data_IF_217244022373
#
_entry.id   IF_217244022373
#
_cell.length_a   1.000
_cell.length_b   1.000
_cell.length_c   1.000
_cell.angle_alpha   90.00
_cell.angle_beta   90.00
_cell.angle_gamma   90.00
#
_symmetry.space_group_name_H-M   'P 1'
#
loop_
_entity.id
_entity.type
_entity.pdbx_description
1 polymer ?
#
# COMPACT_ATOMS: atom_id res chain seq x y z
N UNK A 1 21.96 -8.26 19.04
CA UNK A 1 20.66 -8.33 19.17
C UNK A 1 20.64 -8.60 17.45
N UNK A 2 19.16 -9.16 17.27
CA UNK A 2 18.53 -9.16 16.32
C UNK A 2 17.23 -9.20 15.96
N UNK A 3 16.27 -8.25 15.33
CA UNK A 3 15.18 -8.37 15.89
C UNK A 3 14.47 -8.13 13.91
N UNK A 4 12.56 -8.28 14.11
CA UNK A 4 12.08 -7.58 12.88
C UNK A 4 11.11 -6.45 13.44
N UNK A 5 11.60 -5.66 12.42
CA UNK A 5 10.58 -4.18 12.39
C UNK A 5 9.67 -4.17 11.21
N UNK A 6 7.99 -4.30 11.83
CA UNK A 6 7.33 -3.91 10.70
C UNK A 6 6.08 -2.82 11.04
N UNK A 7 5.41 -2.29 10.19
CA UNK A 7 4.34 -1.92 10.53
C UNK A 7 2.89 -2.00 10.00
N UNK A 8 2.20 -1.27 9.90
CA UNK A 8 0.73 -0.89 9.00
C UNK A 8 0.06 -2.49 8.39
N UNK A 9 0.14 -3.14 9.09
CA UNK A 9 -0.26 -4.36 8.41
C UNK A 9 -1.93 -4.31 7.95
N UNK A 10 -2.51 -3.16 9.04
CA UNK A 10 -4.11 -3.21 8.49
C UNK A 10 -4.81 -4.30 8.00
N UNK A 11 -4.92 -4.98 8.59
CA UNK A 11 -5.74 -6.68 8.52
C UNK A 11 -6.94 -6.11 8.98
N UNK A 12 -7.73 -6.80 7.72
CA UNK A 12 -9.17 -6.45 7.66
C UNK A 12 -9.16 -5.17 6.35
N UNK A 13 -8.28 -4.73 5.77
CA UNK A 13 -8.29 -3.58 4.69
C UNK A 13 -8.94 -4.03 3.74
N UNK A 14 -10.11 -3.26 3.31
CA UNK A 14 -10.79 -3.19 1.93
C UNK A 14 -10.67 -2.71 0.58
N UNK A 15 -10.65 -2.82 -0.44
CA UNK A 15 -10.10 -2.08 -1.18
C UNK A 15 -11.53 -2.09 -2.79
N UNK A 16 -12.41 -0.82 -2.84
CA UNK A 16 -14.07 -0.40 -3.59
C UNK A 16 -12.92 -1.21 -4.86
N UNK A 17 -12.17 -1.08 -5.34
CA UNK A 17 -12.26 -1.08 -7.16
C UNK A 17 -11.58 -2.34 -7.17
N UNK A 18 -11.39 -3.21 -6.16
CA UNK A 18 -10.94 -4.53 -5.95
C UNK A 18 -12.38 -5.45 -6.66
N UNK A 19 -12.14 -6.46 -8.00
CA UNK A 19 -13.76 -7.52 -7.97
C UNK A 19 -13.60 -8.30 -6.72
N UNK A 20 -14.53 -9.25 -6.82
CA UNK A 20 -14.94 -10.03 -5.51
C UNK A 20 -13.95 -11.41 -5.78
N UNK A 21 -13.37 -11.72 -6.55
CA UNK A 21 -11.97 -12.70 -6.33
C UNK A 21 -10.94 -12.19 -6.17
N UNK A 22 -10.78 -10.93 -6.11
CA UNK A 22 -9.64 -10.27 -5.85
C UNK A 22 -9.43 -10.05 -4.35
N UNK A 23 -10.18 -9.11 -3.53
CA UNK A 23 -10.37 -8.73 -2.55
C UNK A 23 -10.25 -9.73 -1.09
N UNK A 24 -10.92 -10.99 -1.48
CA UNK A 24 -10.37 -12.06 -0.59
C UNK A 24 -8.84 -12.64 -0.70
N UNK A 25 -8.30 -12.42 -1.82
CA UNK A 25 -6.93 -12.99 -2.33
C UNK A 25 -6.20 -12.09 -1.41
N UNK A 26 -6.64 -10.49 -1.77
CA UNK A 26 -5.84 -9.30 -0.87
C UNK A 26 -5.76 -9.85 0.48
N UNK A 27 -6.94 -10.04 1.04
CA UNK A 27 -6.95 -9.98 2.59
C UNK A 27 -6.57 -11.06 3.18
N UNK A 28 -6.40 -12.43 2.27
CA UNK A 28 -5.54 -13.07 2.38
C UNK A 28 -3.90 -13.32 2.56
N UNK A 29 -3.54 -12.47 1.42
CA UNK A 29 -1.86 -11.78 1.08
C UNK A 29 -1.73 -11.12 2.24
N UNK A 30 -2.33 -10.34 2.98
CA UNK A 30 -2.18 -9.38 4.20
C UNK A 30 -1.87 -10.20 5.44
N UNK A 31 -2.81 -11.29 5.68
CA UNK A 31 -2.14 -12.40 6.83
C UNK A 31 -0.85 -13.75 6.12
N UNK A 32 -1.03 -13.49 5.14
CA UNK A 32 0.41 -14.14 4.70
C UNK A 32 1.40 -13.67 5.16
N UNK A 33 1.42 -12.52 4.69
CA UNK A 33 2.55 -12.13 5.09
C UNK A 33 2.98 -11.70 6.67
N UNK A 34 2.32 -11.53 7.59
CA UNK A 34 2.19 -11.74 9.01
C UNK A 34 2.98 -12.99 9.05
N UNK A 35 2.37 -14.48 8.71
CA UNK A 35 2.74 -15.68 8.58
C UNK A 35 4.09 -15.83 8.31
N UNK A 36 4.55 -15.23 6.78
CA UNK A 36 5.87 -15.07 6.28
C UNK A 36 6.94 -14.45 7.38
N UNK A 37 6.54 -13.38 8.61
CA UNK A 37 7.41 -13.06 9.66
C UNK A 37 8.41 -14.00 10.61
N UNK A 38 7.21 -15.37 10.72
CA UNK A 38 8.17 -16.57 11.16
C UNK A 38 9.12 -17.42 10.31
N UNK A 39 9.28 -17.68 9.02
CA UNK A 39 10.23 -17.50 8.37
C UNK A 39 11.27 -17.11 8.27
N UNK A 40 11.07 -15.32 8.27
CA UNK A 40 12.03 -14.14 8.77
C UNK A 40 12.60 -14.05 9.81
N UNK A 41 12.17 -14.49 10.71
CA UNK A 41 12.69 -14.22 12.14
C UNK A 41 13.36 -15.74 11.92
N UNK A 42 13.27 -16.51 11.69
CA UNK A 42 14.20 -18.02 12.07
C UNK A 42 15.32 -17.98 11.18
N UNK A 43 15.24 -16.97 9.71
CA UNK A 43 16.27 -17.66 8.93
C UNK A 43 17.69 -16.36 9.25
N UNK A 44 16.75 -15.31 9.81
CA UNK A 44 17.71 -13.95 10.55
C UNK A 44 17.72 -14.63 11.50
N UNK A 45 17.26 -15.33 12.71
CA UNK A 45 17.76 -15.55 13.64
C UNK A 45 17.25 -14.60 14.77
N UNK A 46 16.20 -13.89 14.41
CA UNK A 46 15.69 -12.97 15.30
C UNK A 46 15.16 -13.50 16.57
N UNK A 47 15.20 -12.35 17.53
CA UNK A 47 14.87 -12.83 18.67
C UNK A 47 13.25 -12.44 18.94
N UNK A 48 12.83 -11.17 18.28
CA UNK A 48 11.56 -10.62 18.21
C UNK A 48 11.19 -9.95 17.46
N UNK A 49 9.47 -9.82 17.08
CA UNK A 49 9.12 -8.54 16.09
C UNK A 49 8.26 -7.64 16.64
N UNK A 50 8.73 -6.50 16.38
CA UNK A 50 8.00 -5.14 16.67
C UNK A 50 7.20 -4.29 15.65
N UNK A 51 5.89 -4.09 15.74
CA UNK A 51 5.39 -3.67 14.86
C UNK A 51 4.95 -2.60 15.30
N UNK A 52 4.82 -1.36 14.75
CA UNK A 52 5.00 -0.04 15.09
C UNK A 52 3.80 0.77 14.54
N UNK A 53 3.08 0.12 14.87
CA UNK A 53 1.45 0.89 14.55
C UNK A 53 0.17 0.21 13.20
N UNK A 54 -0.67 0.54 13.64
CA UNK A 54 -1.80 -0.08 12.48
C UNK A 54 -2.28 -1.60 11.95
N UNK A 55 -1.66 -1.85 13.48
CA UNK A 55 -1.66 -3.66 13.61
C UNK A 55 -3.38 -4.07 12.72
N UNK A 56 -4.02 -3.43 12.85
CA UNK A 56 -5.78 -3.89 12.16
C UNK A 56 -5.84 -2.51 11.70
N UNK A 57 -6.87 -2.69 10.58
CA UNK A 57 -7.38 -1.59 9.49
C UNK A 57 -8.47 -0.92 10.75
N UNK A 58 -9.28 -1.38 11.56
CA UNK A 58 -9.83 -0.26 12.33
C UNK A 58 -10.12 -0.99 13.55
N UNK A 59 -10.66 -0.28 15.02
CA UNK A 59 -11.30 -1.19 15.96
C UNK A 59 -12.42 -2.01 15.64
N UNK A 60 -13.37 -1.75 15.24
CA UNK A 60 -14.58 -2.64 14.22
C UNK A 60 -14.60 -3.40 13.45
N UNK A 61 -13.59 -5.02 13.38
CA UNK A 61 -13.59 -5.71 12.48
C UNK A 61 -14.48 -6.64 13.04
N UNK A 62 -14.81 -7.23 11.80
CA UNK A 62 -15.60 -8.95 12.13
C UNK A 62 -14.71 -10.07 13.25
N UNK A 63 -15.36 -10.41 14.09
CA UNK A 63 -14.83 -11.60 15.03
C UNK A 63 -13.77 -12.91 14.14
N UNK A 64 -14.07 -12.82 12.80
CA UNK A 64 -13.62 -14.10 11.86
C UNK A 64 -12.09 -13.08 11.84
N UNK A 65 -11.81 -11.97 10.95
CA UNK A 65 -10.60 -11.51 10.65
C UNK A 65 -10.00 -11.63 11.97
N UNK A 66 -10.19 -10.97 13.41
CA UNK A 66 -9.77 -10.80 14.53
C UNK A 66 -9.05 -12.41 14.98
N UNK A 67 -9.63 -13.23 14.95
CA UNK A 67 -9.72 -14.86 15.21
C UNK A 67 -8.20 -15.44 14.08
N UNK A 68 -8.36 -15.26 13.03
CA UNK A 68 -7.18 -15.21 11.72
C UNK A 68 -6.28 -14.60 11.60
N UNK A 69 -6.30 -13.06 12.14
CA UNK A 69 -5.22 -12.47 12.13
C UNK A 69 -4.01 -13.03 13.74
N UNK A 70 -4.97 -13.02 14.37
CA UNK A 70 -4.44 -13.76 15.98
C UNK A 70 -3.64 -15.41 16.09
N UNK A 71 -4.37 -16.14 14.77
CA UNK A 71 -3.69 -17.40 14.14
C UNK A 71 -2.43 -17.30 13.26
N UNK A 72 -2.59 -16.42 12.75
CA UNK A 72 -1.14 -15.84 11.92
C UNK A 72 0.06 -15.48 13.16
N UNK A 73 -0.86 -14.20 13.88
CA UNK A 73 0.65 -13.75 14.53
C UNK A 73 1.01 -15.24 15.85
N UNK A 74 0.44 -16.50 16.24
CA UNK A 74 0.88 -17.68 17.18
C UNK A 74 1.58 -18.09 16.23
N UNK A 75 1.62 -18.08 14.54
CA UNK A 75 2.64 -19.01 13.71
C UNK A 75 4.32 -17.75 13.74
N UNK A 76 4.42 -17.11 14.03
CA UNK A 76 5.63 -16.32 14.14
C UNK A 76 6.75 -17.38 14.76
N UNK A 77 6.22 -17.97 16.03
CA UNK A 77 7.24 -18.34 16.85
C UNK A 77 8.20 -17.77 18.16
N UNK A 78 8.58 -16.35 17.30
CA UNK A 78 8.82 -15.53 18.34
C UNK A 78 7.89 -14.64 18.89
N UNK A 79 8.49 -13.93 20.30
CA UNK A 79 7.75 -13.13 20.72
C UNK A 79 7.10 -11.65 19.40
N UNK A 80 6.06 -11.16 19.56
CA UNK A 80 5.61 -9.89 19.08
C UNK A 80 4.99 -8.94 19.56
N UNK A 81 5.65 -8.00 19.69
CA UNK A 81 5.21 -6.55 19.86
C UNK A 81 4.32 -5.78 19.64
N UNK A 82 3.12 -5.61 19.44
CA UNK A 82 2.16 -4.64 18.91
C UNK A 82 2.30 -3.40 19.50
N UNK A 83 1.91 -2.43 18.73
CA UNK A 83 2.12 -0.93 19.13
C UNK A 83 0.62 -0.59 18.46
N UNK A 84 -0.08 0.16 19.08
CA UNK A 84 -1.58 0.60 18.51
C UNK A 84 -0.95 1.95 18.14
N UNK A 85 -1.88 1.90 17.17
CA UNK A 85 -1.65 3.32 16.24
C UNK A 85 -3.02 4.28 15.62
N UNK A 86 -3.10 4.97 14.44
CA UNK A 86 -4.46 5.70 14.47
C UNK A 86 -4.80 4.74 13.89
N UNK A 87 -5.31 4.14 13.16
CA UNK A 87 -6.46 3.16 12.72
C UNK A 87 -6.97 2.29 14.09
N UNK A 88 -6.62 1.66 14.58
CA UNK A 88 -6.57 1.12 15.93
C UNK A 88 -6.39 1.19 17.49
N UNK A 89 -6.69 2.38 17.75
CA UNK A 89 -6.37 3.12 18.86
C UNK A 89 -6.84 2.95 20.19
N UNK A 90 -6.03 2.76 21.39
CA UNK A 90 -6.33 2.07 23.01
C UNK A 90 -7.70 3.23 23.10
N UNK A 91 -8.83 3.40 22.48
CA UNK A 91 -9.50 4.02 22.83
C UNK A 91 -11.09 3.09 23.92
N UNK A 92 -12.42 3.49 23.79
CA UNK A 92 -13.06 2.64 24.69
C UNK A 92 -13.37 1.68 23.63
N UNK A 93 -13.31 1.40 22.45
CA UNK A 93 -13.84 0.25 21.63
C UNK A 93 -12.75 -0.27 21.04
N UNK A 94 -11.63 -0.59 21.96
CA UNK A 94 -10.25 -0.96 21.17
C UNK A 94 -10.34 -2.01 20.93
N UNK A 95 -10.04 -3.01 19.68
CA UNK A 95 -10.02 -4.23 19.35
C UNK A 95 -8.97 -5.14 20.70
N UNK A 96 -7.85 -4.70 20.94
CA UNK A 96 -7.06 -5.17 21.85
C UNK A 96 -7.63 -5.60 23.29
N UNK A 97 -8.42 -4.72 23.49
CA UNK A 97 -9.42 -4.60 25.08
C UNK A 97 -10.87 -5.68 24.88
N UNK A 98 -11.29 -6.17 23.44
CA UNK A 98 -12.36 -6.71 23.07
C UNK A 98 -11.98 -8.09 24.17
N UNK A 99 -13.34 -8.67 24.71
CA UNK A 99 -13.23 -9.94 24.77
C UNK A 99 -12.91 -11.15 23.92
N UNK A 100 -12.94 -10.86 22.67
CA UNK A 100 -12.41 -11.76 21.50
C UNK A 100 -11.26 -11.82 22.05
N UNK A 101 -10.62 -10.52 21.03
CA UNK A 101 -8.98 -10.55 21.49
C UNK A 101 -8.01 -10.88 22.71
N UNK A 102 -8.74 -10.54 23.63
CA UNK A 102 -8.20 -11.17 24.95
C UNK A 102 -8.27 -12.63 25.61
N UNK A 103 -9.50 -13.02 25.14
CA UNK A 103 -9.42 -14.35 25.27
C UNK A 103 -8.91 -15.38 24.09
N UNK A 104 -8.84 -15.00 22.75
CA UNK A 104 -7.71 -15.60 21.68
C UNK A 104 -6.03 -15.29 21.70
N UNK A 105 -5.86 -14.37 22.46
CA UNK A 105 -4.44 -13.25 22.53
C UNK A 105 -3.47 -14.44 22.50
N UNK A 106 -2.71 -15.04 21.74
CA UNK A 106 -1.60 -16.26 21.37
C UNK A 106 -0.02 -15.23 22.83
N UNK A 107 0.16 -16.90 23.32
CA UNK A 107 0.95 -16.54 24.11
C UNK A 107 2.24 -15.18 23.92
N UNK A 108 2.62 -15.94 22.70
CA UNK A 108 3.52 -14.97 21.97
C UNK A 108 4.00 -13.55 21.51
N UNK A 109 2.15 -12.75 21.70
CA UNK A 109 1.75 -11.59 21.11
C UNK A 109 1.76 -10.97 22.68
N UNK A 110 2.26 -9.55 23.03
CA UNK A 110 1.97 -8.05 23.86
C UNK A 110 1.85 -7.33 23.13
N UNK A 111 0.70 -6.50 23.38
CA UNK A 111 0.37 -5.45 23.14
C UNK A 111 1.31 -4.61 24.05
N UNK A 112 1.43 -3.42 23.96
CA UNK A 112 2.58 -2.15 24.16
C UNK A 112 0.96 -1.28 24.47
N UNK A 113 0.45 -1.46 25.34
CA UNK A 113 -0.96 -1.03 25.81
C UNK A 113 -0.41 0.60 27.03
N UNK A 114 0.60 1.13 26.90
CA UNK A 114 0.96 2.40 28.25
C UNK A 114 2.31 2.92 27.08
N UNK A 115 2.39 4.12 27.31
CA UNK A 115 3.55 4.37 27.30
C UNK A 115 4.95 4.74 28.45
N UNK A 116 6.16 4.20 27.62
CA UNK A 116 7.40 3.75 28.64
C UNK A 116 7.95 2.64 28.18
N UNK A 117 9.01 2.02 29.00
CA UNK A 117 9.52 0.58 28.96
C UNK A 117 9.04 -0.59 29.13
N UNK A 118 9.43 -1.29 28.16
CA UNK A 118 8.62 -2.61 28.25
C UNK A 118 10.50 -3.54 28.15
N UNK A 119 10.20 -4.56 29.47
CA UNK A 119 11.33 -5.81 28.82
C UNK A 119 11.28 -6.73 28.14
N UNK A 120 12.28 -6.35 26.94
CA UNK A 120 11.87 -7.99 26.45
C UNK A 120 13.01 -9.16 26.67
N UNK A 121 14.09 -8.65 27.43
CA UNK A 121 15.16 -9.85 27.76
C UNK A 121 16.33 -8.58 28.98
N UNK A 122 16.80 -9.58 29.67
CA UNK A 122 18.26 -8.50 30.39
C UNK A 122 18.57 -7.56 29.28
N UNK A 123 19.41 -6.89 29.48
CA UNK A 123 19.32 -5.52 28.81
C UNK A 123 18.79 -5.23 27.29
N UNK A 124 18.06 -5.16 27.15
CA UNK A 124 17.28 -5.23 25.96
C UNK A 124 15.75 -4.61 26.42
N UNK A 125 15.03 -3.37 26.13
CA UNK A 125 14.00 -2.62 26.30
C UNK A 125 13.08 -2.03 24.95
N UNK A 126 11.83 -2.10 25.03
CA UNK A 126 11.12 -1.25 23.90
C UNK A 126 10.68 -0.21 25.18
N UNK A 127 10.71 0.73 24.09
CA UNK A 127 10.38 2.13 24.48
C UNK A 127 8.54 2.53 23.50
N UNK A 128 7.69 2.33 24.34
CA UNK A 128 6.47 2.33 23.39
C UNK A 128 5.80 3.44 23.86
N UNK A 129 4.81 3.91 22.86
CA UNK A 129 4.52 5.62 22.31
C UNK A 129 3.24 4.75 21.89
N UNK A 130 1.99 4.16 22.45
CA UNK A 130 1.18 3.81 21.52
C UNK A 130 -0.20 5.18 21.82
N UNK A 131 -0.98 4.89 20.59
CA UNK A 131 -1.97 5.86 20.47
C UNK A 131 -3.17 5.87 21.33
N UNK A 132 -3.74 6.42 21.84
CA UNK A 132 -5.00 6.56 22.82
C UNK A 132 -6.08 7.47 22.14
N UNK A 133 -6.22 7.87 20.86
CA UNK A 133 -7.00 8.34 20.19
C UNK A 133 -6.33 8.38 18.89
N UNK A 134 -7.32 8.73 17.90
CA UNK A 134 -6.58 8.63 15.94
C UNK A 134 -6.18 9.98 15.59
N UNK A 135 -6.43 11.05 16.76
CA UNK A 135 -5.62 12.10 16.26
C UNK A 135 -4.93 12.73 17.88
N UNK A 136 -3.60 12.20 18.05
CA UNK A 136 -2.70 13.08 19.40
C UNK A 136 -2.66 14.75 19.18
N UNK A 137 -2.66 15.03 20.22
CA UNK A 137 -2.64 16.80 20.70
C UNK A 137 -1.22 17.20 20.77
N UNK A 138 0.16 16.02 20.89
CA UNK A 138 1.27 16.16 21.24
C UNK A 138 1.79 15.37 20.69
N UNK A 139 3.09 15.21 20.36
CA UNK A 139 4.33 14.42 19.70
C UNK A 139 4.12 12.94 20.84
N UNK A 140 3.96 11.91 20.12
CA UNK A 140 3.22 10.80 20.62
C UNK A 140 4.68 10.30 21.67
N UNK A 141 5.85 10.28 20.51
CA UNK A 141 7.23 9.96 21.23
C UNK A 141 7.81 10.92 22.62
N UNK A 142 8.06 11.79 22.33
CA UNK A 142 7.87 12.78 23.02
C UNK A 142 8.59 12.61 24.42
N UNK A 143 7.48 12.55 25.08
CA UNK A 143 7.61 11.60 26.65
C UNK A 143 7.87 10.82 27.20
N UNK A 144 8.13 10.00 26.17
CA UNK A 144 8.95 8.50 26.89
C UNK A 144 10.78 8.46 26.40
N UNK A 145 10.73 9.92 25.52
CA UNK A 145 12.10 10.14 25.24
C UNK A 145 12.92 10.85 26.31
N UNK A 146 12.58 11.40 27.32
CA UNK A 146 13.14 12.38 28.40
C UNK A 146 14.44 12.02 29.09
N UNK A 147 13.76 11.26 29.49
CA UNK A 147 13.94 10.29 31.14
C UNK A 147 15.11 9.00 30.67
N UNK A 148 15.03 8.51 29.30
CA UNK A 148 16.57 8.05 28.82
C UNK A 148 17.75 8.62 28.96
N UNK A 149 18.36 7.54 29.61
CA UNK A 149 20.23 7.60 29.74
C UNK A 149 21.13 6.71 29.29
N UNK A 150 22.05 7.19 29.05
CA UNK A 150 23.75 5.80 29.06
C UNK A 150 23.05 4.81 30.01
N UNK A 151 22.87 3.84 30.09
CA UNK A 151 23.09 3.02 30.93
C UNK A 151 23.54 1.19 30.53
N UNK A 152 23.55 1.54 29.19
CA UNK A 152 24.23 0.28 28.54
C UNK A 152 22.98 -0.63 28.08
N UNK A 153 22.11 -0.46 28.36
CA UNK A 153 20.51 -0.93 27.76
C UNK A 153 20.49 -0.57 26.77
N UNK A 154 20.19 -1.54 25.43
CA UNK A 154 19.99 -1.40 24.09
C UNK A 154 18.49 -0.91 24.21
N UNK A 155 18.44 0.23 23.66
CA UNK A 155 16.45 0.75 23.70
C UNK A 155 16.24 0.94 22.60
N UNK A 156 14.83 0.46 22.00
CA UNK A 156 14.14 0.79 20.97
C UNK A 156 13.28 1.17 21.01
N UNK A 157 12.76 2.58 20.23
CA UNK A 157 11.77 3.13 20.25
C UNK A 157 10.41 2.32 19.30
N UNK A 158 9.37 2.27 19.93
CA UNK A 158 8.50 2.24 19.03
C UNK A 158 7.50 3.09 18.94
N UNK A 159 7.22 4.23 17.91
CA UNK A 159 6.17 5.05 17.77
C UNK A 159 5.28 4.68 16.10
N UNK A 160 4.44 5.64 16.48
CA UNK A 160 3.43 5.66 15.19
C UNK A 160 3.60 7.37 15.12
N UNK A 161 3.32 7.45 13.52
CA UNK A 161 3.06 8.80 13.40
C UNK A 161 4.07 9.50 12.22
N UNK A 162 3.50 10.79 11.83
CA UNK A 162 4.06 11.34 10.59
C UNK A 162 5.50 12.31 11.51
N UNK A 163 6.50 11.59 10.93
CA UNK A 163 7.69 13.22 11.11
C UNK A 163 7.64 14.36 10.54
N UNK A 164 8.16 15.26 11.51
CA UNK A 164 8.02 16.58 11.09
C UNK A 164 8.69 17.41 10.00
N UNK A 165 9.86 16.64 9.43
CA UNK A 165 10.45 16.88 8.10
C UNK A 165 9.26 16.67 7.22
N UNK A 166 8.44 15.65 6.92
CA UNK A 166 7.68 15.08 5.51
C UNK A 166 6.31 15.83 5.47
N UNK A 167 6.17 17.24 6.02
CA UNK A 167 4.81 17.65 5.76
C UNK A 167 4.86 19.40 5.94
N UNK A 168 4.30 20.14 4.91
CA UNK A 168 4.18 21.20 4.93
C UNK A 168 4.14 22.10 6.27
N UNK A 169 3.22 21.57 7.04
CA UNK A 169 3.15 22.03 8.33
C UNK A 169 3.73 21.39 9.45
N UNK A 170 4.95 21.90 9.86
CA UNK A 170 5.75 21.43 10.61
C UNK A 170 5.57 21.62 12.05
N UNK A 171 4.97 22.68 12.46
CA UNK A 171 4.65 23.59 13.50
C UNK A 171 3.88 23.01 14.17
N UNK A 172 2.94 21.11 13.82
CA UNK A 172 1.79 20.35 14.47
C UNK A 172 1.87 19.88 15.82
N UNK A 173 1.46 20.17 16.98
CA UNK A 173 2.18 19.49 17.85
C UNK A 173 2.33 18.38 17.96
N UNK A 174 1.30 17.42 17.20
CA UNK A 174 0.66 16.09 16.47
C UNK A 174 1.99 15.13 16.30
N UNK A 175 2.67 15.84 15.85
CA UNK A 175 4.36 15.21 15.07
C UNK A 175 5.69 15.24 15.98
N UNK A 176 5.96 13.91 15.24
CA UNK A 176 7.09 13.54 15.90
C UNK A 176 8.35 14.39 15.55
N UNK A 177 8.92 14.85 16.69
CA UNK A 177 9.81 15.64 16.39
C UNK A 177 11.57 15.09 16.17
N UNK A 178 11.83 15.02 14.98
CA UNK A 178 13.08 14.14 14.46
C UNK A 178 14.21 15.12 15.48
N UNK A 179 14.71 15.96 15.90
CA UNK A 179 15.22 16.25 16.37
C UNK A 179 15.60 16.31 18.27
N UNK A 180 14.16 15.78 18.59
CA UNK A 180 13.91 14.86 19.71
C UNK A 180 14.55 13.46 19.67
N UNK A 181 14.20 12.68 18.86
CA UNK A 181 14.59 11.03 18.10
C UNK A 181 16.36 11.39 17.99
N UNK A 182 16.93 12.36 17.27
CA UNK A 182 18.37 12.41 16.96
C UNK A 182 19.26 12.90 18.31
N UNK A 183 18.77 13.67 19.59
CA UNK A 183 18.91 13.77 20.36
C UNK A 183 19.18 12.34 21.69
N UNK A 184 18.24 11.89 21.60
CA UNK A 184 18.04 10.56 22.41
C UNK A 184 19.22 9.48 21.81
N UNK A 185 19.02 9.35 20.63
CA UNK A 185 20.16 8.89 19.96
C UNK A 185 21.76 9.17 20.72
N UNK A 186 21.47 10.40 19.72
CA UNK A 186 23.02 10.74 20.08
C UNK A 186 23.96 10.99 21.80
N UNK A 187 22.70 11.07 22.49
CA UNK A 187 23.18 11.05 24.25
C UNK A 187 23.44 9.46 24.57
N UNK A 188 22.87 8.10 23.72
CA UNK A 188 23.05 7.05 23.89
C UNK A 188 22.10 6.44 24.70
N UNK A 189 20.94 7.31 25.01
CA UNK A 189 19.45 6.62 25.43
C UNK A 189 18.69 6.07 24.75
N UNK A 190 19.05 6.01 23.63
CA UNK A 190 17.89 5.02 22.35
C UNK A 190 19.05 4.83 21.38
N UNK A 191 18.87 3.25 20.92
CA UNK A 191 19.71 2.59 20.00
C UNK A 191 19.23 2.32 18.51
N UNK A 192 17.62 2.14 18.83
CA UNK A 192 17.20 2.61 17.20
C UNK A 192 15.64 2.91 17.27
N UNK A 193 15.11 3.14 16.67
CA UNK A 193 13.71 4.44 16.59
C UNK A 193 12.89 3.18 14.95
N UNK A 194 11.96 2.41 15.54
CA UNK A 194 10.97 2.06 14.56
C UNK A 194 9.55 2.52 14.65
N UNK A 195 9.27 3.07 13.25
CA UNK A 195 8.20 4.12 12.95
C UNK A 195 7.37 3.70 11.97
N UNK A 196 5.79 3.65 12.62
CA UNK A 196 4.67 3.40 11.35
C UNK A 196 4.06 4.63 11.15
N UNK A 197 3.08 4.49 10.11
CA UNK A 197 2.09 5.51 9.64
C UNK A 197 2.87 5.72 7.89
N UNK A 198 3.72 5.48 7.71
CA UNK A 198 4.68 5.91 6.21
C UNK A 198 4.33 4.43 5.54
N UNK A 199 3.63 4.03 4.58
CA UNK A 199 3.65 2.87 4.13
C UNK A 199 4.44 2.47 3.16
N UNK A 200 5.90 3.58 2.61
CA UNK A 200 6.99 3.59 1.81
C UNK A 200 7.76 3.40 2.76
N UNK A 201 8.87 2.39 2.18
CA UNK A 201 10.15 1.89 3.24
C UNK A 201 10.85 3.19 2.86
N UNK A 202 11.53 3.79 4.51
CA UNK A 202 12.18 4.84 4.63
C UNK A 202 12.89 5.16 5.64
N UNK A 203 14.36 5.35 5.45
CA UNK A 203 15.54 5.77 6.25
C UNK A 203 15.23 7.62 7.06
N UNK A 204 15.24 7.61 8.12
CA UNK A 204 14.71 8.79 8.34
C UNK A 204 15.92 9.73 9.13
N UNK A 205 16.40 10.89 8.77
CA UNK A 205 17.58 11.76 9.80
C UNK A 205 18.73 11.07 9.14
N UNK A 206 19.66 11.47 9.78
CA UNK A 206 21.41 11.58 9.72
C UNK A 206 21.58 10.00 10.27
N UNK A 207 21.29 9.57 11.36
CA UNK A 207 21.46 8.84 12.41
C UNK A 207 21.62 7.38 11.93
N UNK A 208 21.47 6.99 10.54
CA UNK A 208 21.03 5.47 10.03
C UNK A 208 20.35 4.91 11.11
N UNK A 209 19.51 5.37 12.00
CA UNK A 209 18.86 4.40 13.07
C UNK A 209 17.45 4.75 13.17
N UNK A 210 16.86 5.75 12.68
CA UNK A 210 15.39 6.19 12.33
C UNK A 210 14.81 5.60 11.32
N UNK A 211 13.76 4.27 10.92
CA UNK A 211 13.01 3.97 9.71
C UNK A 211 11.93 3.77 10.09
N UNK A 212 11.44 4.80 8.94
CA UNK A 212 9.59 3.59 8.47
C UNK A 212 10.05 2.18 7.83
N UNK A 213 9.27 0.75 8.36
CA UNK A 213 9.42 0.06 7.63
C UNK A 213 8.47 -0.25 6.23
N UNK A 214 7.81 0.55 6.18
CA UNK A 214 6.89 0.63 5.11
C UNK A 214 5.72 -0.61 5.53
N UNK A 215 4.53 -0.54 4.87
CA UNK A 215 3.70 -1.98 4.98
C UNK A 215 3.79 -2.84 4.26
N UNK A 216 4.02 -3.94 4.85
CA UNK A 216 4.05 -5.78 4.64
C UNK A 216 3.72 -6.04 3.08
N UNK A 217 2.43 -5.59 2.57
CA UNK A 217 1.58 -5.77 2.09
C UNK A 217 1.52 -4.39 0.74
N UNK A 218 1.33 -4.26 -0.13
CA UNK A 218 0.99 -2.92 -0.96
C UNK A 218 -0.12 -2.30 -0.43
N UNK A 219 0.01 -1.24 -0.25
CA UNK A 219 -1.50 -0.45 0.17
C UNK A 219 -2.31 0.68 -1.10
N UNK A 220 -1.46 1.02 -1.86
CA UNK A 220 -1.45 2.27 -2.70
C UNK A 220 -0.33 2.11 -4.20
N UNK A 221 -0.64 2.90 -4.94
CA UNK A 221 0.24 2.85 -6.06
C UNK A 221 1.55 3.89 -5.86
N UNK A 222 2.52 3.04 -7.09
CA UNK A 222 3.88 3.53 -6.97
C UNK A 222 4.23 4.97 -7.14
N UNK A 223 3.47 5.59 -7.23
CA UNK A 223 3.72 6.91 -7.91
C UNK A 223 3.21 7.74 -6.68
N UNK A 224 2.93 6.69 -5.13
CA UNK A 224 2.57 7.12 -3.75
C UNK A 224 3.18 6.65 -2.93
N UNK A 225 3.04 5.77 -2.77
CA UNK A 225 4.30 4.72 -2.05
C UNK A 225 5.39 4.51 -3.07
N UNK A 226 6.47 5.03 -2.16
CA UNK A 226 7.84 4.04 -2.64
C UNK A 226 8.53 2.97 -1.96
N UNK A 227 8.98 2.12 -2.66
CA UNK A 227 9.65 0.88 -2.18
C UNK A 227 8.86 0.18 -1.02
N UNK A 228 7.28 -0.38 -1.36
CA UNK A 228 6.21 -0.74 -0.16
C UNK A 228 6.50 -2.36 -0.08
N UNK A 229 5.96 -3.41 0.67
CA UNK A 229 6.17 -4.90 1.00
C UNK A 229 7.02 -5.27 1.94
N UNK A 230 8.11 -4.37 2.24
CA UNK A 230 9.26 -4.68 3.17
C UNK A 230 8.94 -4.86 4.53
N UNK A 231 9.54 -5.80 5.31
CA UNK A 231 9.94 -5.75 6.67
C UNK A 231 11.42 -5.56 6.70
N UNK A 232 11.72 -4.79 7.76
CA UNK A 232 13.07 -4.55 8.07
C UNK A 232 14.17 -5.41 9.24
N UNK A 233 15.13 -6.45 8.40
CA UNK A 233 15.55 -7.22 9.49
C UNK A 233 16.48 -6.04 10.29
N UNK A 234 16.47 -5.87 11.84
CA UNK A 234 17.78 -5.22 12.64
C UNK A 234 18.64 -5.52 13.36
N UNK A 235 19.65 -5.29 13.43
CA UNK A 235 21.13 -5.94 13.80
C UNK A 235 21.71 -5.12 14.50
N UNK A 236 21.38 -4.79 16.10
CA UNK A 236 22.06 -4.30 16.60
C UNK A 236 23.25 -4.59 17.22
N UNK A 237 24.21 -4.36 17.46
CA UNK A 237 25.31 -4.82 18.21
C UNK A 237 25.65 -4.96 19.47
N UNK A 238 25.46 -5.27 20.31
CA UNK A 238 25.94 -5.14 21.39
C UNK A 238 26.62 -5.34 22.47
N UNK A 239 27.81 -5.95 21.91
CA UNK A 239 29.48 -5.96 22.24
C UNK A 239 30.20 -4.49 21.84
N UNK A 240 29.60 -3.96 21.25
CA UNK A 240 30.60 -2.61 20.83
C UNK A 240 29.40 -1.72 21.51
N UNK A 241 30.16 -0.81 22.40
CA UNK A 241 29.44 0.98 22.84
C UNK A 241 29.16 1.28 22.34
N UNK A 242 29.41 1.16 21.10
CA UNK A 242 28.70 2.57 19.94
C UNK A 242 27.69 1.85 19.55
N UNK A 243 27.38 0.46 19.67
CA UNK A 243 25.80 -0.37 19.49
C UNK A 243 25.63 0.06 17.51
N UNK A 244 26.63 -0.27 16.69
CA UNK A 244 26.37 0.05 15.61
C UNK A 244 25.32 -0.73 14.71
N UNK A 245 23.98 -0.22 14.44
CA UNK A 245 23.17 -0.68 13.66
C UNK A 245 23.07 -0.93 12.40
N UNK A 246 22.69 -2.48 11.61
CA UNK A 246 22.82 -2.90 10.34
C UNK A 246 21.32 -3.02 10.24
N UNK A 247 20.60 -2.04 9.27
CA UNK A 247 19.41 -2.37 8.49
C UNK A 247 18.86 -3.02 7.41
N UNK A 248 18.46 -4.46 7.05
CA UNK A 248 18.30 -5.22 6.12
C UNK A 248 16.87 -5.50 5.65
N UNK A 249 16.83 -4.49 4.57
CA UNK A 249 15.19 -4.80 3.61
C UNK A 249 15.03 -6.45 3.57
N UNK A 250 13.94 -7.14 4.23
CA UNK A 250 13.44 -8.64 3.07
C UNK A 250 11.77 -8.22 2.80
N UNK A 251 11.83 -8.14 1.35
CA UNK A 251 10.76 -8.64 0.68
C UNK A 251 9.40 -9.12 0.79
N UNK A 252 8.42 -9.51 1.64
CA UNK A 252 7.23 -10.38 1.97
C UNK A 252 6.12 -9.69 1.21
N UNK A 253 5.64 -8.78 0.54
CA UNK A 253 4.60 -8.53 -0.20
C UNK A 253 4.41 -8.68 -1.23
N UNK A 254 3.36 -9.66 -1.97
CA UNK A 254 2.91 -9.84 -2.66
C UNK A 254 2.24 -9.59 -3.73
N UNK A 255 1.64 -8.27 -3.17
CA UNK A 255 0.95 -7.35 -4.34
C UNK A 255 1.52 -6.18 -5.11
N UNK A 256 0.84 -5.45 -6.29
CA UNK A 256 1.95 -4.54 -7.04
C UNK A 256 0.43 -3.66 -7.15
N UNK A 257 0.69 -2.42 -7.22
CA UNK A 257 0.00 -1.10 -7.50
C UNK A 257 0.82 -0.63 -8.52
N UNK A 258 0.43 -0.46 -9.70
CA UNK A 258 1.01 0.22 -10.67
C UNK A 258 0.44 1.35 -11.30
N UNK A 259 0.90 2.39 -11.62
CA UNK A 259 0.50 3.30 -12.22
C UNK A 259 1.19 3.38 -13.60
N UNK A 260 0.48 3.02 -14.99
CA UNK A 260 1.44 3.30 -16.11
C UNK A 260 0.52 4.96 -17.11
N UNK A 261 1.55 5.69 -17.15
CA UNK A 261 1.27 6.86 -18.50
C UNK A 261 1.49 6.64 -19.27
N UNK A 262 0.67 6.96 -20.59
CA UNK A 262 1.19 6.25 -21.88
C UNK A 262 0.14 7.22 -22.68
N UNK A 263 1.02 7.59 -23.86
CA UNK A 263 0.95 8.32 -25.11
C UNK A 263 0.44 7.08 -25.89
N UNK A 264 -1.01 7.44 -26.68
CA UNK A 264 -1.76 6.29 -27.48
C UNK A 264 -2.49 7.02 -28.65
N UNK A 265 -1.74 7.03 -29.68
CA UNK A 265 -2.05 7.84 -31.00
C UNK A 265 -2.55 7.73 -32.43
N UNK A 266 -1.95 5.69 -31.96
CA UNK A 266 -2.60 4.90 -33.38
C UNK A 266 -2.67 3.38 -32.90
N UNK A 267 -2.91 2.61 -33.77
CA UNK A 267 -3.02 1.02 -33.44
C UNK A 267 -1.44 0.45 -33.03
N UNK A 268 -0.13 1.15 -33.74
CA UNK A 268 0.94 0.59 -33.33
C UNK A 268 0.86 1.07 -31.56
N UNK A 269 0.61 2.16 -31.00
CA UNK A 269 0.68 2.46 -29.24
C UNK A 269 0.05 1.63 -28.98
N UNK A 270 -1.09 1.60 -29.34
CA UNK A 270 -2.02 0.16 -28.69
C UNK A 270 -1.24 -1.64 -28.92
N UNK A 271 -0.33 -1.73 -29.58
CA UNK A 271 -0.04 -2.68 -29.85
C UNK A 271 1.33 -2.79 -28.36
N UNK A 272 1.59 -1.67 -28.63
CA UNK A 272 2.78 -1.35 -27.47
C UNK A 272 1.87 -1.45 -25.70
N UNK A 273 1.18 -0.82 -25.96
CA UNK A 273 0.44 -0.92 -24.78
C UNK A 273 -0.13 -2.07 -23.81
N UNK A 274 -0.37 -3.19 -25.36
CA UNK A 274 -1.06 -4.50 -25.10
C UNK A 274 0.14 -4.98 -24.65
N UNK A 275 1.81 -5.28 -25.11
CA UNK A 275 2.79 -5.37 -24.52
C UNK A 275 3.08 -5.18 -23.23
N UNK A 276 2.73 -4.50 -23.01
CA UNK A 276 3.36 -3.94 -21.61
C UNK A 276 2.39 -4.09 -20.38
N UNK A 277 1.33 -4.62 -20.70
CA UNK A 277 0.29 -5.07 -20.00
C UNK A 277 0.83 -6.90 -19.81
N UNK A 278 0.77 -7.33 -20.82
CA UNK A 278 1.17 -8.63 -21.00
C UNK A 278 2.55 -9.16 -20.62
N UNK A 279 3.19 -7.90 -20.65
CA UNK A 279 4.54 -8.37 -19.64
C UNK A 279 4.83 -8.27 -18.01
N UNK A 280 3.58 -7.61 -17.59
CA UNK A 280 3.68 -7.61 -15.91
C UNK A 280 3.15 -8.61 -15.32
N UNK A 281 4.00 -9.42 -14.31
CA UNK A 281 3.94 -10.71 -13.92
C UNK A 281 2.56 -10.55 -12.75
N UNK A 282 2.21 -11.99 -12.29
CA UNK A 282 1.09 -11.82 -11.34
C UNK A 282 0.00 -10.76 -11.18
N UNK A 283 -0.23 -11.42 -12.64
CA UNK A 283 -1.91 -10.05 -13.28
C UNK A 283 -2.76 -10.48 -12.01
N UNK A 284 -3.11 -11.73 -11.90
CA UNK A 284 -4.31 -11.84 -10.26
C UNK A 284 -3.94 -11.32 -8.99
N UNK A 285 -2.49 -10.76 -8.66
CA UNK A 285 -2.18 -9.69 -7.57
C UNK A 285 -1.58 -8.49 -8.18
N UNK A 286 -2.22 -7.79 -9.20
CA UNK A 286 -1.53 -6.70 -9.79
C UNK A 286 -2.86 -6.12 -10.14
N UNK A 287 -2.96 -4.38 -9.46
CA UNK A 287 -3.56 -3.72 -9.64
C UNK A 287 -3.29 -2.74 -10.20
N UNK A 288 -3.48 -2.70 -11.79
CA UNK A 288 -3.56 -1.01 -12.78
C UNK A 288 -3.79 -0.22 -12.54
N UNK A 289 -3.28 1.47 -12.66
CA UNK A 289 -4.23 2.40 -13.07
C UNK A 289 -3.37 2.79 -14.25
N UNK A 290 -4.02 3.18 -15.41
CA UNK A 290 -3.81 3.69 -16.66
C UNK A 290 -4.03 5.48 -16.59
N UNK A 291 -3.06 5.92 -17.35
CA UNK A 291 -3.42 7.47 -17.38
C UNK A 291 -2.84 7.32 -19.17
N UNK A 292 -3.84 7.51 -19.92
CA UNK A 292 -3.83 7.61 -21.37
C UNK A 292 -4.37 8.90 -22.25
N UNK A 293 -3.21 9.24 -23.35
CA UNK A 293 -3.53 10.91 -24.20
C UNK A 293 -3.34 10.62 -25.25
N UNK A 294 -3.91 11.29 -26.10
CA UNK A 294 -3.29 11.34 -27.36
C UNK A 294 -5.14 11.50 -28.11
N UNK A 295 -5.12 11.31 -29.48
CA UNK A 295 -5.96 10.95 -30.09
C UNK A 295 -6.20 9.39 -31.02
N UNK A 296 -7.02 9.02 -30.99
CA UNK A 296 -7.36 8.06 -32.14
C UNK A 296 -8.88 7.72 -33.03
N UNK A 297 -8.61 7.31 -34.31
CA UNK A 297 -9.45 6.68 -35.16
C UNK A 297 -10.41 6.14 -33.50
N UNK A 298 -11.89 5.94 -35.07
CA UNK A 298 -13.18 5.36 -34.19
C UNK A 298 -12.72 3.45 -34.04
N UNK A 299 -12.06 3.30 -34.60
CA UNK A 299 -11.20 1.87 -35.51
C UNK A 299 -9.91 1.74 -34.32
N UNK A 300 -9.22 2.49 -34.43
CA UNK A 300 -8.04 2.26 -32.94
C UNK A 300 -8.45 2.62 -31.92
N UNK A 301 -9.59 3.40 -31.33
CA UNK A 301 -10.68 3.67 -30.06
C UNK A 301 -11.32 1.82 -30.07
N UNK A 302 -11.79 1.50 -30.96
CA UNK A 302 -12.62 -0.04 -30.34
C UNK A 302 -11.31 -1.13 -30.44
N UNK A 303 -10.12 -0.90 -30.69
CA UNK A 303 -9.02 -1.80 -30.74
C UNK A 303 -8.59 -1.62 -29.28
N UNK A 304 -8.14 -0.33 -28.63
CA UNK A 304 -7.98 -0.60 -27.60
C UNK A 304 -9.33 -0.81 -25.99
N UNK A 305 -10.48 -0.41 -26.27
CA UNK A 305 -11.40 -0.93 -26.10
C UNK A 305 -11.06 -2.81 -25.76
N UNK A 306 -10.84 -3.44 -27.02
CA UNK A 306 -10.31 -4.89 -26.96
C UNK A 306 -9.37 -5.07 -26.10
N UNK A 307 -8.62 -4.65 -26.29
CA UNK A 307 -6.81 -4.39 -25.22
C UNK A 307 -7.47 -4.43 -24.05
N UNK A 308 -8.26 -3.36 -23.70
CA UNK A 308 -8.37 -3.11 -21.81
C UNK A 308 -9.42 -4.14 -21.44
N UNK A 309 -10.28 -4.75 -21.85
CA UNK A 309 -11.07 -5.76 -21.72
C UNK A 309 -10.87 -7.21 -21.56
N UNK A 310 -9.34 -7.06 -22.35
CA UNK A 310 -8.71 -8.59 -22.69
C UNK A 310 -8.18 -8.75 -20.76
N UNK A 311 -7.29 -7.63 -20.76
CA UNK A 311 -6.55 -7.53 -19.22
C UNK A 311 -7.36 -7.48 -18.02
N UNK A 312 -8.94 -6.23 -18.01
CA UNK A 312 -9.82 -6.26 -16.76
C UNK A 312 -10.38 -7.83 -16.40
N UNK A 313 -10.00 -8.49 -17.22
CA UNK A 313 -10.52 -10.09 -16.28
C UNK A 313 -9.08 -11.01 -16.08
N UNK A 314 -8.05 -10.36 -16.17
CA UNK A 314 -6.52 -11.20 -15.92
C UNK A 314 -6.23 -10.21 -14.46
N UNK A 315 -5.95 -9.27 -14.74
CA UNK A 315 -5.63 -8.34 -13.44
C UNK A 315 -6.45 -8.30 -12.02
N UNK A 316 -5.76 -7.90 -11.03
CA UNK A 316 -6.74 -7.89 -9.66
C UNK A 316 -7.86 -6.57 -9.86
N UNK A 317 -7.41 -5.79 -10.63
CA UNK A 317 -8.26 -4.74 -11.09
C UNK A 317 -7.54 -3.62 -12.32
N UNK A 318 -7.91 -4.02 -13.17
CA UNK A 318 -7.64 -2.31 -14.17
C UNK A 318 -8.74 -1.08 -14.23
N UNK A 319 -8.08 -0.10 -13.82
CA UNK A 319 -8.85 0.83 -14.15
C UNK A 319 -7.75 2.07 -15.40
N UNK A 320 -8.48 3.42 -15.63
CA UNK A 320 -8.31 4.64 -15.84
C UNK A 320 -8.19 5.33 -15.32
N UNK A 321 -7.23 6.34 -14.79
CA UNK A 321 -7.05 7.82 -14.11
C UNK A 321 -7.80 8.53 -14.70
N UNK A 322 -8.71 8.61 -14.45
CA UNK A 322 -9.54 9.66 -15.51
C UNK A 322 -9.31 11.03 -15.28
N UNK A 323 -8.97 11.80 -14.63
CA UNK A 323 -8.16 13.19 -13.95
C UNK A 323 -6.94 13.12 -14.62
N UNK A 324 -6.16 12.23 -15.65
CA UNK A 324 -4.58 12.12 -16.18
C UNK A 324 -4.89 11.34 -17.75
N UNK A 325 -6.19 10.71 -18.00
CA UNK A 325 -6.94 10.46 -19.25
C UNK A 325 -7.55 11.76 -19.96
N UNK A 326 -7.02 11.57 -21.20
CA UNK A 326 -7.35 12.37 -22.01
C UNK A 326 -7.42 12.03 -23.24
N UNK A 327 -8.44 11.06 -24.40
CA UNK A 327 -8.36 10.24 -25.07
C UNK A 327 -9.30 10.79 -25.84
N UNK A 328 -8.97 12.37 -27.35
CA UNK A 328 -9.74 12.44 -28.37
C UNK A 328 -9.78 11.19 -29.31
N UNK A 329 -11.46 11.09 -29.50
CA UNK A 329 -11.59 10.18 -30.65
C UNK A 329 -12.11 10.81 -31.55
N UNK A 330 -11.28 10.77 -33.01
CA UNK A 330 -11.99 11.30 -34.25
C UNK A 330 -11.73 10.62 -35.92
N UNK A 331 -13.08 10.45 -36.13
CA UNK A 331 -13.67 9.87 -36.99
C UNK A 331 -12.52 9.97 -38.49
N UNK A 332 -11.81 9.15 -38.60
CA UNK A 332 -10.82 8.86 -39.84
C UNK A 332 -11.62 8.75 -41.13
N UNK A 333 -11.01 9.35 -42.14
CA UNK A 333 -11.38 9.75 -43.44
C UNK A 333 -11.58 8.17 -44.24
N UNK A 334 -12.90 7.84 -44.62
CA UNK A 334 -12.87 6.35 -45.03
C UNK A 334 -13.23 5.37 -44.36
N UNK A 335 -13.36 5.41 -43.16
CA UNK A 335 -13.32 4.78 -42.21
C UNK A 335 -14.87 3.71 -42.19
N UNK A 336 -15.24 4.23 -42.70
CA UNK A 336 -16.78 3.55 -42.53
C UNK A 336 -17.19 3.31 -44.22
N UNK A 337 -16.51 3.13 -45.06
CA UNK A 337 -16.65 3.00 -46.11
C UNK A 337 -17.23 1.38 -46.73
N UNK A 338 -16.12 0.39 -46.13
CA UNK A 338 -15.78 -0.83 -45.89
C UNK A 338 -16.81 -1.53 -45.35
N UNK A 339 -18.09 -1.22 -44.63
CA UNK A 339 -18.49 -1.79 -43.51
C UNK A 339 -19.81 -2.88 -44.55
N UNK A 340 -19.76 -2.41 -45.68
CA UNK A 340 -20.99 -3.28 -46.33
C UNK A 340 -22.03 -3.00 -46.01
N UNK A 341 -22.61 -1.74 -45.41
CA UNK A 341 -23.73 -1.10 -45.07
C UNK A 341 -24.27 -0.30 -46.07
N UNK A 342 -25.57 -0.38 -46.80
CA UNK A 342 -26.05 0.08 -47.86
C UNK A 342 -27.45 0.93 -47.55
N UNK A 343 -27.85 1.29 -48.17
CA UNK A 343 -28.91 2.21 -47.67
C UNK A 343 -29.14 3.40 -46.62
N UNK A 344 -30.18 3.28 -45.81
CA UNK A 344 -31.02 4.16 -44.81
C UNK A 344 -29.69 3.95 -43.52
N UNK A 345 -29.27 2.79 -43.89
CA UNK A 345 -27.84 2.88 -42.67
C UNK A 345 -26.60 3.24 -43.02
N UNK A 346 -26.28 3.21 -44.47
CA UNK A 346 -25.45 4.36 -44.84
C UNK A 346 -25.56 5.86 -44.56
N UNK A 347 -27.22 5.93 -44.50
CA UNK A 347 -26.86 7.81 -44.44
C UNK A 347 -26.71 7.95 -42.85
N UNK A 348 -26.98 6.94 -42.22
CA UNK A 348 -27.05 7.27 -40.78
C UNK A 348 -25.74 7.30 -40.34
N UNK A 349 -25.26 6.08 -40.91
CA UNK A 349 -23.62 6.50 -40.48
C UNK A 349 -22.52 7.58 -40.75
N UNK A 350 -23.00 8.14 -41.93
CA UNK A 350 -22.83 9.67 -42.42
C UNK A 350 -23.19 10.57 -41.69
N UNK A 351 -24.33 10.37 -40.96
CA UNK A 351 -24.86 11.48 -39.95
C UNK A 351 -23.96 11.66 -39.06
N UNK A 352 -23.74 10.01 -38.52
CA UNK A 352 -23.27 10.52 -37.22
C UNK A 352 -22.01 10.52 -37.48
N UNK A 353 -21.09 10.19 -38.35
CA UNK A 353 -19.33 10.41 -38.59
C UNK A 353 -19.96 12.21 -38.57
N UNK A 354 -20.68 13.02 -39.04
CA UNK A 354 -20.58 14.53 -39.21
C UNK A 354 -20.83 15.25 -37.74
N UNK A 355 -21.80 14.14 -37.20
CA UNK A 355 -21.62 14.51 -35.68
C UNK A 355 -20.87 14.39 -34.72
N UNK A 356 -20.04 13.53 -34.82
CA UNK A 356 -18.59 12.78 -33.85
C UNK A 356 -17.29 13.71 -34.08
N UNK A 357 -17.60 14.71 -35.63
CA UNK A 357 -16.19 15.72 -35.91
C UNK A 357 -16.89 17.21 -35.16
N UNK A 358 -17.86 17.27 -34.76
CA UNK A 358 -18.26 18.40 -34.01
C UNK A 358 -18.30 18.40 -32.92
N UNK A 359 -18.33 19.86 -32.25
CA UNK A 359 -18.30 19.95 -31.10
C UNK A 359 -19.88 20.05 -30.10
N UNK A 360 -20.69 19.54 -30.84
CA UNK A 360 -22.14 19.62 -30.13
C UNK A 360 -22.83 18.88 -29.72
N UNK A 361 -23.73 19.38 -29.00
CA UNK A 361 -24.16 17.78 -27.93
C UNK A 361 -24.73 17.09 -28.71
N UNK A 362 -24.13 15.71 -28.59
CA UNK A 362 -24.35 14.83 -28.74
C UNK A 362 -23.14 14.60 -29.97
N UNK A 363 -21.86 14.66 -29.93
CA UNK A 363 -20.89 14.20 -30.86
C UNK A 363 -20.22 12.99 -29.80
N UNK A 364 -20.22 13.01 -28.67
CA UNK A 364 -19.23 11.58 -27.61
C UNK A 364 -20.54 10.60 -27.66
N UNK A 365 -22.07 10.80 -28.25
CA UNK A 365 -22.74 9.85 -28.28
C UNK A 365 -22.43 9.23 -29.51
N UNK A 366 -22.22 10.30 -30.58
CA UNK A 366 -22.30 9.54 -32.10
C UNK A 366 -20.58 8.90 -31.85
N UNK A 367 -19.79 9.38 -31.35
CA UNK A 367 -18.43 8.65 -31.44
C UNK A 367 -18.49 7.20 -30.89
N UNK A 368 -19.51 7.08 -29.40
CA UNK A 368 -19.48 5.91 -28.98
C UNK A 368 -20.55 5.02 -29.76
N UNK A 369 -21.89 5.16 -30.60
CA UNK A 369 -22.29 4.54 -31.21
C UNK A 369 -21.52 4.28 -32.98
N UNK A 370 -20.91 4.85 -33.04
CA UNK A 370 -20.03 4.44 -34.24
C UNK A 370 -18.86 3.02 -33.84
N UNK A 371 -18.32 3.60 -32.77
CA UNK A 371 -17.41 2.59 -32.00
C UNK A 371 -18.51 1.23 -31.57
N UNK A 372 -19.35 1.20 -31.24
CA UNK A 372 -20.26 -0.07 -31.08
C UNK A 372 -20.41 -0.77 -32.49
N UNK A 373 -20.94 0.13 -33.59
CA UNK A 373 -21.14 0.10 -34.95
C UNK A 373 -19.94 -1.05 -35.50
N UNK A 374 -19.19 -1.13 -35.29
CA UNK A 374 -17.86 -1.65 -35.45
C UNK A 374 -17.33 -2.45 -34.56
N UNK A 375 -17.67 -2.93 -33.85
CA UNK A 375 -17.35 -3.82 -32.89
C UNK A 375 -18.23 -5.15 -33.05
N UNK A 376 -19.58 -4.81 -33.67
CA UNK A 376 -20.36 -5.46 -33.95
C UNK A 376 -20.22 -6.39 -35.06
N UNK A 377 -19.77 -5.37 -36.16
CA UNK A 377 -19.41 -5.54 -37.39
C UNK A 377 -18.38 -6.45 -37.75
N UNK A 378 -17.54 -6.48 -36.61
CA UNK A 378 -16.24 -7.30 -36.87
C UNK A 378 -16.21 -8.86 -36.04
N UNK A 379 -17.73 -8.57 -35.09
CA UNK A 379 -17.84 -10.28 -34.76
C UNK A 379 -18.52 -10.33 -35.74
N UNK A 380 -19.34 -9.96 -36.50
CA UNK A 380 -20.17 -11.01 -37.69
C UNK A 380 -19.16 -11.73 -38.95
N UNK A 381 -18.11 -11.13 -38.39
CA UNK A 381 -16.85 -11.61 -39.82
C UNK A 381 -16.39 -13.09 -39.20
N UNK A 382 -16.15 -13.77 -37.93
CA UNK A 382 -15.87 -14.66 -37.56
C UNK A 382 -16.45 -16.11 -37.40
#
# INVERSE_FOLDING_TARGET
MRFVHTADWQLGMTRYFLNDDAQPRYSAARRDAVSELGRVAAESGAEFVVVAGDVFEHNQLAARDVSQSLEAMRGIGVPVYLLPGNHDPLDASSVYTSALFTSQCPDNVTVLDRAGLFDVRPGVQLVAAPWTSKAPSSDPVAGVLEDLEADGVARIVVGHGGVDIFVPDKDRASLIRLAALEAAIGRGGVHYVALGDKHSRMQVGSTGRIWYSGSPEVTNYDDIETDPGHVLIVDVDEDDPAHPVRVEPRKVGRWRFVTLCRGVDSGRDITDLDINLDLLPDKDRTVVRLALTGSLTVTDKAALDVCLDKYDRLFAALSLWDKQTDIAVIPADGEFDDLGIGGFAASAVDELVGAARSDGQGADDARAALALLLRLSNRGAA
#
